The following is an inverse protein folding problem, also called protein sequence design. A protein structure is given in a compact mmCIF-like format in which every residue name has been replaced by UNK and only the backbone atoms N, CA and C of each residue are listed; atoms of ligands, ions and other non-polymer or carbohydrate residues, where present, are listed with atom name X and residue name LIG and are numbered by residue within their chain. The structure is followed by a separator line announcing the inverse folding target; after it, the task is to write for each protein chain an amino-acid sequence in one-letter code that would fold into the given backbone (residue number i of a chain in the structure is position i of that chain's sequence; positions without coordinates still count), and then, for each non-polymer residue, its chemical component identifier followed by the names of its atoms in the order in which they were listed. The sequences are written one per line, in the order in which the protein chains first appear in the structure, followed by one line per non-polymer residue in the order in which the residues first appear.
data_IF_908223234739
#
_entry.id   IF_908223234739
#
_cell.length_a   1.000
_cell.length_b   1.000
_cell.length_c   1.000
_cell.angle_alpha   90.00
_cell.angle_beta   90.00
_cell.angle_gamma   90.00
#
_symmetry.space_group_name_H-M   'P 1'
#
loop_
_entity.id
_entity.type
_entity.pdbx_description
1 polymer ?
#
# COMPACT_ATOMS: atom_id res chain seq x y z
N UNK A 1 -2.50 8.91 30.32
CA UNK A 1 -2.32 8.48 29.63
C UNK A 1 -1.97 8.46 28.89
N UNK A 2 -2.20 8.40 28.45
CA UNK A 2 -2.23 7.69 27.14
C UNK A 2 -0.57 8.40 26.84
N UNK A 3 0.44 7.25 27.06
CA UNK A 3 1.56 7.37 26.23
C UNK A 3 1.64 7.38 25.15
N UNK A 4 0.79 7.79 24.72
CA UNK A 4 0.95 7.99 23.16
C UNK A 4 2.35 8.84 22.62
N UNK A 5 3.36 8.10 22.49
CA UNK A 5 4.50 8.53 22.41
C UNK A 5 4.41 9.40 20.84
N UNK A 6 4.06 10.21 20.91
CA UNK A 6 4.35 10.90 18.99
C UNK A 6 5.04 9.98 18.59
N UNK A 7 4.76 9.66 17.23
CA UNK A 7 5.53 8.86 16.51
C UNK A 7 6.78 10.25 15.76
N UNK A 8 7.98 9.61 16.01
CA UNK A 8 8.70 10.53 15.43
C UNK A 8 8.79 10.38 13.56
N UNK A 9 8.53 11.68 12.77
CA UNK A 9 8.45 11.22 11.48
C UNK A 9 9.56 11.62 10.70
N UNK A 10 9.71 10.87 9.52
CA UNK A 10 11.06 10.82 9.05
C UNK A 10 10.44 12.43 8.03
N UNK A 11 12.23 12.52 7.15
CA UNK A 11 12.45 13.06 6.29
C UNK A 11 11.31 13.74 5.26
N UNK A 12 10.71 14.87 4.86
CA UNK A 12 9.61 14.79 4.07
C UNK A 12 10.57 14.23 2.62
N UNK A 13 11.81 14.33 2.73
CA UNK A 13 12.62 13.56 1.46
C UNK A 13 12.49 12.39 1.35
N UNK A 14 12.69 11.24 2.22
CA UNK A 14 12.93 10.29 2.60
C UNK A 14 11.20 9.75 2.26
N UNK A 15 10.16 10.08 2.87
CA UNK A 15 8.78 9.67 2.77
C UNK A 15 8.47 9.68 1.15
N UNK A 16 8.82 11.27 0.86
CA UNK A 16 8.89 11.43 -1.19
C UNK A 16 9.72 10.49 -1.56
N UNK A 17 10.70 9.69 -1.62
CA UNK A 17 11.92 8.85 -2.42
C UNK A 17 10.75 7.37 -2.28
N UNK A 18 10.43 7.21 -0.74
CA UNK A 18 9.72 6.05 -1.02
C UNK A 18 8.02 5.87 -1.74
N UNK A 19 7.61 6.80 -1.60
CA UNK A 19 6.53 6.90 -2.09
C UNK A 19 6.51 6.63 -3.65
N UNK A 20 7.29 7.37 -4.34
CA UNK A 20 8.31 7.40 -4.88
C UNK A 20 8.39 5.78 -6.24
N UNK A 21 9.13 5.33 -5.26
CA UNK A 21 9.90 3.84 -5.25
C UNK A 21 8.51 3.44 -5.08
N UNK A 22 7.47 3.30 -4.42
CA UNK A 22 6.34 2.18 -3.90
C UNK A 22 5.63 2.40 -5.34
N UNK A 23 5.58 3.24 -6.02
CA UNK A 23 4.95 3.69 -7.22
C UNK A 23 5.11 2.86 -8.43
N UNK A 24 6.42 3.30 -8.32
CA UNK A 24 7.39 2.07 -9.83
C UNK A 24 6.76 0.37 -9.42
N UNK A 25 6.90 0.25 -8.21
CA UNK A 25 6.98 -1.07 -7.61
C UNK A 25 5.50 -2.16 -8.02
N UNK A 26 4.62 -0.96 -7.56
CA UNK A 26 3.42 -1.92 -7.77
C UNK A 26 2.76 -1.89 -9.14
N UNK A 27 3.29 -1.10 -9.91
CA UNK A 27 2.66 -0.89 -11.19
C UNK A 27 3.64 -1.92 -11.85
N UNK A 28 4.79 -2.51 -11.36
CA UNK A 28 5.42 -3.24 -11.91
C UNK A 28 4.80 -5.47 -11.69
N UNK A 29 3.79 -4.88 -10.77
CA UNK A 29 3.13 -6.23 -10.49
C UNK A 29 2.70 -7.08 -11.53
N UNK A 30 3.12 -8.13 -11.92
CA UNK A 30 2.75 -8.01 -13.28
C UNK A 30 1.19 -9.20 -13.48
N UNK A 31 0.41 -9.35 -12.35
CA UNK A 31 -1.03 -9.84 -12.30
C UNK A 31 -2.43 -8.85 -11.66
N UNK A 32 -1.37 -7.83 -12.42
CA UNK A 32 -2.81 -6.55 -12.15
C UNK A 32 -3.72 -7.16 -13.02
N UNK A 33 -4.58 -6.51 -12.93
CA UNK A 33 -5.74 -6.96 -13.57
C UNK A 33 -6.01 -6.23 -14.83
N UNK A 34 -6.42 -7.20 -15.95
CA UNK A 34 -6.25 -6.20 -17.63
C UNK A 34 -6.44 -4.75 -17.69
N UNK A 35 -7.75 -5.00 -16.87
CA UNK A 35 -8.97 -3.45 -17.06
C UNK A 35 -8.20 -2.54 -16.41
N UNK A 36 -7.04 -2.78 -15.45
CA UNK A 36 -6.47 -1.97 -14.54
C UNK A 36 -5.13 -1.58 -15.45
N UNK A 37 -5.05 -0.59 -16.11
CA UNK A 37 -3.56 0.28 -16.66
C UNK A 37 -2.80 0.46 -16.34
N UNK A 38 -2.86 1.28 -14.86
CA UNK A 38 -2.47 1.70 -14.29
C UNK A 38 -2.84 2.01 -12.29
N UNK A 39 -2.04 1.50 -11.41
CA UNK A 39 -2.56 2.37 -10.42
C UNK A 39 -1.91 3.57 -9.88
N UNK A 40 -3.36 4.60 -9.76
CA UNK A 40 -2.60 5.61 -8.93
C UNK A 40 -2.13 6.01 -7.68
N UNK A 41 -2.07 7.05 -7.47
CA UNK A 41 -1.07 7.56 -5.84
C UNK A 41 -2.33 8.24 -5.40
N UNK A 42 -3.23 7.95 -4.22
CA UNK A 42 -3.79 8.94 -3.50
C UNK A 42 -4.92 8.76 -4.22
N UNK A 43 -5.26 8.78 -5.47
CA UNK A 43 -6.32 8.80 -5.98
C UNK A 43 -6.81 8.31 -7.21
N UNK A 44 -8.40 8.00 -6.97
CA UNK A 44 -8.58 7.13 -7.73
C UNK A 44 -9.52 7.22 -9.39
N UNK A 45 -8.86 6.69 -10.59
CA UNK A 45 -9.34 7.49 -11.37
C UNK A 45 -11.23 7.31 -11.58
N UNK A 46 -11.55 7.94 -12.77
CA UNK A 46 -12.66 8.33 -13.45
C UNK A 46 -13.97 6.92 -13.64
N UNK A 47 -12.46 6.08 -14.16
CA UNK A 47 -12.86 4.93 -14.89
C UNK A 47 -13.09 3.35 -14.04
N UNK A 48 -13.84 2.49 -14.66
CA UNK A 48 -13.94 1.58 -13.56
C UNK A 48 -13.98 0.32 -14.29
N UNK A 49 -12.80 -0.91 -13.60
CA UNK A 49 -12.74 -0.78 -12.51
C UNK A 49 -11.15 0.02 -12.40
N UNK A 50 -10.88 0.49 -11.07
CA UNK A 50 -9.54 1.48 -11.12
C UNK A 50 -9.00 0.98 -9.62
N UNK A 51 -7.61 1.00 -9.24
CA UNK A 51 -6.69 0.95 -8.30
C UNK A 51 -5.78 2.14 -7.86
N UNK A 52 -5.67 2.37 -6.63
CA UNK A 52 -4.66 3.05 -6.00
C UNK A 52 -3.74 2.46 -4.61
N UNK A 53 -2.61 3.57 -4.47
CA UNK A 53 -2.23 3.04 -3.34
C UNK A 53 -1.66 4.49 -2.68
N UNK A 54 -2.85 4.30 -1.21
CA UNK A 54 -2.64 5.68 -0.76
C UNK A 54 -2.16 4.87 0.80
N UNK A 55 -1.45 6.66 1.23
CA UNK A 55 -0.98 6.31 2.51
C UNK A 55 -1.67 5.69 3.84
N UNK A 56 -1.53 5.23 4.73
CA UNK A 56 -2.50 5.25 5.62
C UNK A 56 -1.89 6.44 6.76
N UNK A 57 -0.53 6.34 7.02
CA UNK A 57 0.11 7.75 7.64
C UNK A 57 1.38 8.20 6.99
N UNK A 58 2.13 9.53 7.75
CA UNK A 58 3.33 9.55 7.22
C UNK A 58 4.15 8.17 7.50
N UNK A 59 5.41 7.98 7.32
CA UNK A 59 6.15 7.48 7.79
C UNK A 59 6.97 7.73 8.65
N UNK A 60 7.16 7.26 9.46
CA UNK A 60 7.77 7.08 11.01
C UNK A 60 9.09 6.39 11.08
N UNK A 61 9.78 6.76 11.82
CA UNK A 61 11.03 6.48 12.79
C UNK A 61 10.34 5.39 13.81
N UNK A 62 10.97 3.81 13.78
CA UNK A 62 10.22 3.11 14.51
C UNK A 62 11.45 2.87 15.81
N UNK A 63 12.84 2.90 15.80
CA UNK A 63 13.71 2.78 16.38
C UNK A 63 15.10 3.64 15.80
N UNK A 64 16.35 4.68 16.37
CA UNK A 64 17.18 4.69 16.61
C UNK A 64 18.42 3.71 16.28
N UNK A 65 19.51 3.91 15.72
CA UNK A 65 20.38 3.17 16.18
C UNK A 65 21.77 4.08 16.73
N UNK A 66 22.32 3.47 17.12
CA UNK A 66 23.43 4.11 18.12
C UNK A 66 24.26 4.59 17.22
N UNK A 67 24.95 3.87 16.24
CA UNK A 67 25.79 3.86 14.99
C UNK A 67 25.57 4.79 13.82
N UNK A 68 24.20 5.65 14.14
CA UNK A 68 23.38 6.41 13.34
C UNK A 68 22.47 5.48 12.04
N UNK A 69 21.85 6.62 11.29
CA UNK A 69 20.48 5.81 10.59
C UNK A 69 19.36 4.88 11.83
N UNK A 70 18.26 5.09 10.67
CA UNK A 70 17.23 4.43 11.72
C UNK A 70 16.32 3.30 10.99
N UNK A 71 15.54 2.46 12.32
CA UNK A 71 14.57 1.81 11.05
C UNK A 71 12.65 2.49 10.90
N UNK A 72 12.64 2.68 9.85
CA UNK A 72 11.45 3.26 9.53
C UNK A 72 10.43 2.33 9.20
N UNK A 73 8.96 2.74 9.28
CA UNK A 73 7.66 1.63 8.78
C UNK A 73 7.04 2.82 7.94
N UNK A 74 6.87 2.01 7.05
CA UNK A 74 6.33 3.07 6.06
C UNK A 74 4.46 2.07 6.02
N UNK A 75 3.47 3.13 6.16
CA UNK A 75 2.03 2.33 6.52
C UNK A 75 0.98 2.43 5.02
N UNK A 76 0.71 1.94 4.17
CA UNK A 76 0.19 2.49 3.47
C UNK A 76 -0.99 1.04 2.58
N UNK A 77 -2.07 1.63 1.82
CA UNK A 77 -3.29 0.56 1.14
C UNK A 77 -2.90 1.08 0.37
N UNK A 78 -3.66 -0.44 -0.29
CA UNK A 78 -4.08 -0.34 -1.89
C UNK A 78 -5.74 -0.43 -1.94
N UNK A 79 -6.52 0.32 -2.77
CA UNK A 79 -7.62 0.03 -2.91
C UNK A 79 -8.07 0.04 -4.12
N UNK A 80 -9.34 -0.83 -4.22
CA UNK A 80 -9.68 -1.54 -5.75
C UNK A 80 -11.28 -1.45 -5.57
N UNK A 81 -11.31 -0.50 -6.56
CA UNK A 81 -13.09 0.26 -7.12
C UNK A 81 -13.46 -0.76 -7.88
N UNK A 82 -14.61 -1.20 -7.85
CA UNK A 82 -15.05 -1.92 -8.69
C UNK A 82 -16.50 -1.40 -8.56
N UNK A 83 -17.44 -1.64 -9.73
CA UNK A 83 -18.76 -1.65 -9.61
C UNK A 83 -19.36 -3.03 -10.23
N UNK A 84 -19.54 -4.15 -9.03
CA UNK A 84 -20.20 -5.31 -8.72
C UNK A 84 -21.16 -5.48 -9.23
N UNK A 85 -22.21 -4.45 -9.37
CA UNK A 85 -23.94 -4.84 -9.45
C UNK A 85 -23.99 -5.53 -8.29
N UNK A 86 -25.32 -6.89 -8.72
CA UNK A 86 -25.12 -7.82 -7.59
C UNK A 86 -24.08 -8.86 -7.78
N UNK A 87 -23.30 -9.04 -8.51
CA UNK A 87 -22.64 -10.10 -8.29
C UNK A 87 -21.66 -10.19 -7.08
N UNK A 88 -21.95 -11.55 -6.96
CA UNK A 88 -20.98 -12.32 -5.17
C UNK A 88 -19.36 -12.35 -5.96
N UNK A 89 -19.67 -13.09 -7.20
CA UNK A 89 -18.17 -13.23 -7.82
C UNK A 89 -17.45 -12.25 -8.18
N UNK A 90 -18.13 -11.11 -8.47
CA UNK A 90 -16.65 -10.05 -8.33
C UNK A 90 -16.45 -9.50 -7.52
N UNK A 91 -17.21 -9.52 -6.45
CA UNK A 91 -16.80 -9.26 -4.85
C UNK A 91 -15.90 -10.02 -4.87
N UNK A 92 -15.98 -11.24 -4.51
CA UNK A 92 -14.76 -12.11 -4.06
C UNK A 92 -13.40 -12.17 -5.08
N UNK A 93 -13.75 -11.83 -6.35
CA UNK A 93 -12.69 -11.75 -7.03
C UNK A 93 -11.51 -10.55 -7.00
N UNK A 94 -12.43 -9.21 -6.45
CA UNK A 94 -11.73 -8.46 -5.87
C UNK A 94 -10.72 -8.61 -5.03
N UNK A 95 -11.47 -9.21 -3.75
CA UNK A 95 -10.77 -9.75 -2.36
C UNK A 95 -9.64 -10.69 -3.07
N UNK A 96 -9.65 -11.64 -3.56
CA UNK A 96 -8.88 -12.59 -3.99
C UNK A 96 -7.79 -12.06 -4.86
N UNK A 97 -7.91 -10.73 -5.68
CA UNK A 97 -7.18 -10.02 -6.63
C UNK A 97 -5.98 -9.41 -5.55
N UNK A 98 -6.71 -8.30 -4.57
CA UNK A 98 -5.78 -7.86 -3.53
C UNK A 98 -4.95 -8.37 -2.43
N UNK A 99 -5.54 -9.75 -1.77
CA UNK A 99 -5.01 -10.34 -1.21
C UNK A 99 -3.78 -11.32 -1.90
N UNK A 100 -3.99 -11.67 -3.49
CA UNK A 100 -2.66 -12.06 -4.21
C UNK A 100 -1.67 -11.26 -4.21
N UNK A 101 -1.81 -9.55 -4.36
CA UNK A 101 -1.42 -8.64 -4.23
C UNK A 101 -0.48 -8.91 -3.01
N UNK A 102 -1.13 -9.07 -1.63
CA UNK A 102 -0.15 -8.79 -0.98
C UNK A 102 0.73 -9.95 -1.22
N UNK A 103 0.39 -11.09 -0.84
CA UNK A 103 1.24 -12.86 -1.18
C UNK A 103 2.76 -11.84 -2.12
N UNK A 104 2.01 -11.69 -3.22
CA UNK A 104 3.57 -11.69 -4.15
C UNK A 104 4.38 -9.72 -3.76
N UNK A 105 3.86 -8.88 -2.81
CA UNK A 105 4.14 -8.19 -2.14
C UNK A 105 5.23 -8.62 -1.00
N UNK A 106 4.86 -9.61 -0.36
CA UNK A 106 5.76 -9.95 1.09
C UNK A 106 7.01 -10.95 0.38
N UNK A 107 7.03 -11.55 -1.02
CA UNK A 107 7.97 -12.18 -1.69
C UNK A 107 8.98 -11.28 -2.80
N UNK A 108 8.48 -10.21 -3.01
CA UNK A 108 9.37 -9.00 -4.12
C UNK A 108 9.22 -7.69 -3.70
N UNK A 109 10.14 -7.58 -2.66
CA UNK A 109 10.10 -6.04 -1.79
C UNK A 109 10.87 -5.58 -2.64
N UNK A 110 10.09 -3.71 -2.81
CA UNK A 110 10.95 -3.20 -3.34
C UNK A 110 11.63 -2.64 -3.13
N UNK A 111 12.66 -2.36 -4.28
CA UNK A 111 13.98 -1.34 -4.26
C UNK A 111 13.80 -0.08 -4.40
N UNK A 112 13.93 0.76 -3.10
CA UNK A 112 13.92 1.78 -2.97
C UNK A 112 15.55 2.90 -3.41
N UNK A 113 17.04 2.02 -3.24
CA UNK A 113 18.10 2.41 -4.18
C UNK A 113 19.26 2.00 -2.27
N UNK A 114 20.29 2.60 -2.43
CA UNK A 114 21.18 1.74 -2.18
C UNK A 114 21.20 2.31 -0.56
N UNK A 115 20.20 3.90 0.10
CA UNK A 115 20.79 3.71 1.05
C UNK A 115 19.45 3.83 1.85
N UNK A 116 18.46 3.12 1.46
CA UNK A 116 17.46 2.60 1.92
C UNK A 116 16.73 0.51 1.87
N UNK A 117 17.04 0.20 3.01
CA UNK A 117 17.00 -1.66 2.87
C UNK A 117 15.31 -1.72 3.36
N UNK A 118 14.71 -2.45 2.29
CA UNK A 118 13.68 -2.92 2.70
C UNK A 118 13.83 -4.30 3.54
N UNK A 119 13.18 -4.27 4.57
CA UNK A 119 13.38 -5.91 5.40
C UNK A 119 12.31 -6.95 5.30
N UNK A 120 11.02 -6.01 5.28
CA UNK A 120 9.91 -6.58 4.58
C UNK A 120 8.73 -5.78 4.96
N UNK A 121 7.96 -6.41 3.86
CA UNK A 121 6.24 -6.33 3.13
C UNK A 121 5.70 -6.90 3.82
N UNK A 122 4.47 -6.60 4.21
CA UNK A 122 3.38 -7.56 4.75
C UNK A 122 2.00 -6.98 5.30
N UNK A 123 1.19 -7.84 4.65
CA UNK A 123 -0.46 -7.14 4.78
C UNK A 123 -0.81 -7.48 6.33
N UNK A 124 -1.33 -6.47 6.73
CA UNK A 124 -1.82 -6.13 8.39
C UNK A 124 -2.91 -6.56 8.25
N UNK A 125 -3.90 -6.79 7.34
CA UNK A 125 -5.22 -7.18 7.25
C UNK A 125 -5.71 -7.77 5.87
N UNK A 126 -6.18 -9.04 6.26
CA UNK A 126 -6.71 -9.60 4.49
C UNK A 126 -7.51 -8.19 3.84
N UNK A 127 -7.87 -8.63 2.56
CA UNK A 127 -8.74 -7.60 1.66
C UNK A 127 -10.18 -7.93 2.35
N UNK A 128 -11.00 -6.22 2.12
CA UNK A 128 -12.03 -6.50 2.72
C UNK A 128 -12.67 -5.52 1.89
N UNK A 129 -14.11 -5.40 1.72
CA UNK A 129 -15.02 -4.23 1.16
C UNK A 129 -14.94 -3.06 2.34
N UNK A 130 -14.60 -2.16 2.43
CA UNK A 130 -14.55 -1.21 3.25
C UNK A 130 -15.60 0.04 2.92
N UNK A 131 -16.35 0.27 1.91
CA UNK A 131 -17.06 1.38 1.11
C UNK A 131 -18.31 0.83 0.13
N UNK A 132 -19.53 1.30 0.02
CA UNK A 132 -20.27 1.01 -0.80
C UNK A 132 -20.95 2.49 -0.71
N UNK A 133 -20.88 3.00 -2.27
CA UNK A 133 -21.34 4.43 -2.81
C UNK A 133 -22.72 4.20 -3.06
N UNK A 134 -23.66 5.32 -3.51
CA UNK A 134 -24.47 5.22 -3.74
C UNK A 134 -24.78 4.79 -5.69
N UNK A 135 -24.00 5.32 -6.66
CA UNK A 135 -23.90 4.57 -8.03
C UNK A 135 -23.33 3.54 -7.91
N UNK A 136 -23.16 2.49 -7.07
CA UNK A 136 -23.13 1.24 -6.88
C UNK A 136 -21.70 1.11 -6.93
N UNK A 137 -20.70 1.97 -6.59
CA UNK A 137 -19.49 1.88 -6.88
C UNK A 137 -18.95 0.78 -5.48
N UNK A 138 -17.96 0.14 -5.46
CA UNK A 138 -17.48 -0.71 -4.53
C UNK A 138 -16.28 -0.75 -4.06
N UNK A 139 -15.60 0.16 -2.91
CA UNK A 139 -14.13 0.05 -2.82
C UNK A 139 -13.67 -1.20 -1.66
N UNK A 140 -13.00 -1.86 -2.15
CA UNK A 140 -12.22 -2.96 -1.20
C UNK A 140 -10.52 -2.91 -1.30
N UNK A 141 -10.15 -2.88 0.07
CA UNK A 141 -8.99 -2.92 0.54
C UNK A 141 -8.22 -3.67 1.38
N UNK A 142 -7.01 -3.58 0.99
CA UNK A 142 -5.29 -4.58 1.61
C UNK A 142 -5.08 -3.31 2.31
N UNK A 143 -4.82 -3.74 3.99
CA UNK A 143 -3.54 -2.73 4.81
C UNK A 143 -2.03 -3.67 4.36
N UNK A 144 -1.07 -2.58 4.02
CA UNK A 144 0.00 -2.91 3.92
C UNK A 144 0.77 -2.27 5.21
N UNK A 145 1.74 -2.98 5.04
CA UNK A 145 2.95 -1.89 5.93
C UNK A 145 4.30 -2.37 5.61
N UNK A 146 5.42 -1.52 5.44
CA UNK A 146 6.75 -1.82 4.96
C UNK A 146 7.86 -1.73 6.20
N UNK A 147 8.73 -2.41 6.37
CA UNK A 147 9.59 -1.92 7.48
C UNK A 147 10.93 -1.80 6.49
N UNK A 148 11.96 -0.88 7.44
CA UNK A 148 12.69 -0.66 5.98
C UNK A 148 13.68 -0.08 6.92
N UNK A 149 15.16 0.11 6.45
CA UNK A 149 16.14 0.32 7.41
C UNK A 149 17.14 1.55 6.31
N UNK A 150 17.51 2.64 7.31
CA UNK A 150 17.93 3.52 6.49
C UNK A 150 19.50 3.64 7.46
N UNK A 151 20.98 3.96 6.61
CA UNK A 151 22.13 3.94 7.74
C UNK A 151 22.58 4.93 6.90
#
# INVERSE_FOLDING_TARGET
MANEQARELVASEEEQKISRAMMAWINSYPDLPSAITRVNFEQLSADRPCMALSTIQAAYIRRRFIYGGHEGEYQFKVIYRIKPGTSNDARLKADETLNAFGDWAAANLPDIGDEITVKRVEATARSSMFAVYENGDEDHQILMRMIYEVI
#
